data_IF_512874770043
#
_entry.id   IF_512874770043
#
_cell.length_a   1.000
_cell.length_b   1.000
_cell.length_c   1.000
_cell.angle_alpha   90.00
_cell.angle_beta   90.00
_cell.angle_gamma   90.00
#
_symmetry.space_group_name_H-M   'P 1'
#
loop_
_entity.id
_entity.type
_entity.pdbx_description
1 polymer ?
#
# COMPACT_ATOMS: atom_id res chain seq x y z
N UNK A 1 31.00 0.97 -21.18
CA UNK A 1 30.13 -0.16 -21.38
C UNK A 1 29.26 -0.49 -20.53
N UNK A 2 27.71 0.30 -20.85
CA UNK A 2 26.35 0.65 -20.13
C UNK A 2 26.12 -1.00 -20.57
N UNK A 3 26.18 -2.03 -19.16
CA UNK A 3 24.81 -2.98 -19.26
C UNK A 3 23.43 -2.73 -19.25
N UNK A 4 23.25 -3.40 -20.21
CA UNK A 4 21.69 -3.82 -20.60
C UNK A 4 21.13 -4.61 -19.22
N UNK A 5 20.84 -3.90 -18.64
CA UNK A 5 20.17 -3.89 -17.07
C UNK A 5 18.75 -4.96 -17.67
N UNK A 6 18.03 -5.80 -17.33
CA UNK A 6 17.05 -6.14 -17.42
C UNK A 6 15.89 -5.39 -17.10
N UNK A 7 14.97 -5.08 -17.62
CA UNK A 7 14.00 -4.20 -17.48
C UNK A 7 13.27 -5.02 -16.22
N UNK A 8 13.27 -3.92 -15.27
CA UNK A 8 12.49 -4.24 -13.91
C UNK A 8 11.09 -4.04 -13.56
N UNK A 9 10.10 -4.64 -12.73
CA UNK A 9 9.17 -4.50 -12.37
C UNK A 9 8.80 -3.68 -11.35
N UNK A 10 8.37 -1.94 -11.27
CA UNK A 10 8.11 -1.45 -10.15
C UNK A 10 6.62 -1.55 -9.59
N UNK A 11 6.26 -1.88 -8.63
CA UNK A 11 4.90 -1.68 -8.16
C UNK A 11 5.04 -0.80 -7.00
N UNK A 12 3.85 0.05 -7.67
CA UNK A 12 3.33 1.18 -6.84
C UNK A 12 1.82 0.86 -6.23
N UNK A 13 1.84 1.00 -4.73
CA UNK A 13 0.79 0.24 -3.89
C UNK A 13 -0.18 1.84 -4.21
N UNK A 14 -1.27 1.80 -4.62
CA UNK A 14 -2.36 2.60 -5.01
C UNK A 14 -3.23 2.52 -4.22
N UNK A 15 -3.24 3.03 -2.40
CA UNK A 15 -4.55 3.01 -1.79
C UNK A 15 -4.49 4.38 -1.44
N UNK A 16 -6.31 5.08 -1.17
CA UNK A 16 -6.35 6.52 -0.69
C UNK A 16 -6.15 7.37 -0.13
N UNK A 17 -5.94 8.13 -0.52
CA UNK A 17 -4.82 9.58 0.34
C UNK A 17 -3.63 9.65 0.33
N UNK A 18 -2.99 8.67 -0.11
CA UNK A 18 -1.57 8.88 -0.29
C UNK A 18 -1.20 8.10 -1.86
N UNK A 19 -1.47 7.10 -2.52
CA UNK A 19 -1.11 7.60 -3.58
C UNK A 19 -0.71 8.53 -4.94
N UNK A 20 -0.90 9.57 -4.83
CA UNK A 20 -0.79 10.67 -5.63
C UNK A 20 0.94 10.95 -5.66
N UNK A 21 1.25 10.53 -4.29
CA UNK A 21 2.55 10.91 -3.73
C UNK A 21 3.72 9.42 -4.17
N UNK A 22 2.97 8.49 -4.05
CA UNK A 22 3.54 7.07 -4.89
C UNK A 22 3.98 7.40 -6.20
N UNK A 23 2.74 7.85 -6.87
CA UNK A 23 2.40 7.66 -8.69
C UNK A 23 3.80 8.51 -8.88
N UNK A 24 3.87 9.59 -8.35
CA UNK A 24 4.95 10.90 -8.47
C UNK A 24 6.24 10.63 -8.20
N UNK A 25 6.65 9.71 -7.11
CA UNK A 25 7.42 9.16 -6.87
C UNK A 25 7.96 7.54 -7.72
N UNK A 26 7.31 7.46 -8.71
CA UNK A 26 7.38 6.16 -10.05
C UNK A 26 7.67 7.22 -10.95
N UNK A 27 7.44 8.27 -11.24
CA UNK A 27 7.03 8.79 -12.41
C UNK A 27 9.31 9.34 -12.42
N UNK A 28 9.25 10.01 -10.93
CA UNK A 28 10.78 10.48 -10.73
C UNK A 28 12.12 9.39 -10.69
N UNK A 29 11.43 8.11 -10.16
CA UNK A 29 12.55 6.96 -9.65
C UNK A 29 12.50 6.11 -10.60
N UNK A 30 11.84 6.07 -11.37
CA UNK A 30 11.25 4.34 -11.54
C UNK A 30 12.14 4.72 -13.22
N UNK A 31 13.12 4.03 -13.99
CA UNK A 31 13.35 3.78 -15.32
C UNK A 31 12.32 3.97 -16.06
N UNK A 32 12.82 4.65 -17.33
CA UNK A 32 11.34 4.17 -18.16
C UNK A 32 11.36 3.27 -19.19
N UNK A 33 12.61 2.45 -18.99
CA UNK A 33 12.88 1.05 -19.68
C UNK A 33 11.77 -0.11 -18.52
N UNK A 34 11.70 0.16 -17.44
CA UNK A 34 11.34 -0.24 -16.62
C UNK A 34 9.44 -0.36 -16.59
N UNK A 35 9.01 -1.96 -16.26
CA UNK A 35 7.58 -1.78 -16.56
C UNK A 35 6.82 -1.67 -14.57
N UNK A 36 5.79 -0.86 -14.96
CA UNK A 36 4.94 -0.41 -14.03
C UNK A 36 3.69 -1.26 -13.83
N UNK A 37 3.74 -1.65 -12.28
CA UNK A 37 1.88 -2.14 -11.92
C UNK A 37 1.34 -1.04 -11.07
N UNK A 38 0.23 -0.56 -11.04
CA UNK A 38 -0.16 -0.10 -10.08
C UNK A 38 -1.52 -0.89 -9.37
N UNK A 39 -0.92 -1.52 -7.82
CA UNK A 39 -2.09 -1.89 -7.44
C UNK A 39 -2.76 -1.15 -6.26
N UNK A 40 -4.19 -1.58 -6.51
CA UNK A 40 -4.75 -1.51 -5.25
C UNK A 40 -5.16 -2.50 -4.67
N UNK A 41 -4.95 -3.18 -3.18
CA UNK A 41 -5.81 -3.99 -2.62
C UNK A 41 -7.01 -3.93 -1.93
N UNK A 42 -8.16 -4.01 -2.31
CA UNK A 42 -9.39 -4.13 -1.45
C UNK A 42 -9.55 -4.95 -0.03
N UNK A 43 -9.59 -4.10 1.39
CA UNK A 43 -9.47 -4.80 2.25
C UNK A 43 -10.63 -5.83 2.54
N UNK A 44 -10.49 -7.11 2.61
CA UNK A 44 -11.22 -8.36 2.90
C UNK A 44 -12.24 -7.98 4.27
N UNK A 45 -12.46 -6.87 5.06
CA UNK A 45 -13.15 -6.44 6.10
C UNK A 45 -14.39 -6.42 5.16
N UNK A 46 -13.94 -5.01 4.44
CA UNK A 46 -15.08 -4.12 3.17
C UNK A 46 -16.25 -5.94 2.72
N UNK A 47 -15.54 -6.37 1.95
CA UNK A 47 -15.73 -7.46 1.21
C UNK A 47 -16.51 -8.17 2.33
N UNK A 48 -15.89 -9.03 3.32
CA UNK A 48 -16.58 -9.55 3.96
C UNK A 48 -18.36 -8.89 4.91
N UNK A 49 -18.02 -8.19 5.01
CA UNK A 49 -19.45 -7.07 5.40
C UNK A 49 -20.62 -6.87 4.87
N UNK A 50 -20.18 -6.98 3.42
CA UNK A 50 -20.35 -6.94 2.43
C UNK A 50 -21.44 -8.53 1.87
N UNK A 51 -20.67 -9.29 2.04
CA UNK A 51 -20.75 -10.97 1.63
C UNK A 51 -21.99 -11.25 2.98
N UNK A 52 -22.02 -11.06 3.93
CA UNK A 52 -23.03 -10.86 5.75
C UNK A 52 -24.06 -10.75 5.21
N UNK A 53 -24.46 -9.05 4.97
CA UNK A 53 -25.62 -8.39 4.25
C UNK A 53 -26.50 -8.96 2.92
N UNK A 54 -25.33 -9.34 2.29
CA UNK A 54 -26.06 -9.81 0.97
C UNK A 54 -26.40 -11.76 1.30
N UNK A 55 -26.27 -12.44 2.29
CA UNK A 55 -26.85 -13.36 2.44
C UNK A 55 -27.57 -13.63 3.70
N UNK A 56 -27.83 -12.28 4.33
CA UNK A 56 -29.02 -12.51 5.68
C UNK A 56 -30.43 -11.97 4.36
N UNK A 57 -30.18 -10.99 3.38
CA UNK A 57 -31.43 -10.48 2.49
C UNK A 57 -32.03 -11.50 1.47
N UNK A 58 -31.55 -12.86 1.08
CA UNK A 58 -32.29 -13.32 0.53
C UNK A 58 -31.78 -13.83 -0.75
N UNK A 59 -31.66 -15.28 -0.85
CA UNK A 59 -31.65 -15.57 -3.02
C UNK A 59 -32.35 -15.67 -3.37
N UNK A 60 -32.15 -14.06 -4.48
CA UNK A 60 -33.28 -14.55 -5.47
C UNK A 60 -33.47 -13.42 -6.12
N UNK A 61 -32.70 -11.55 -6.28
CA UNK A 61 -33.18 -10.72 -6.87
C UNK A 61 -31.58 -9.68 -6.99
N UNK A 62 -31.49 -8.97 -7.83
CA UNK A 62 -30.39 -8.29 -7.85
C UNK A 62 -30.64 -7.20 -6.56
N UNK A 63 -29.40 -7.83 -5.41
CA UNK A 63 -30.07 -6.67 -4.10
C UNK A 63 -29.24 -5.60 -4.19
N UNK A 64 -29.25 -5.11 -3.16
CA UNK A 64 -28.58 -3.79 -2.74
C UNK A 64 -26.68 -3.90 -2.65
N UNK A 65 -26.75 -5.44 -2.27
CA UNK A 65 -25.32 -5.73 -2.48
C UNK A 65 -24.89 -5.79 -3.66
N UNK A 66 -25.17 -6.35 -4.50
CA UNK A 66 -24.70 -6.48 -5.93
C UNK A 66 -24.59 -4.66 -6.72
N UNK A 67 -25.21 -4.12 -6.12
CA UNK A 67 -24.99 -2.40 -6.19
C UNK A 67 -23.98 -1.93 -5.43
N UNK A 68 -23.70 -2.32 -4.58
CA UNK A 68 -22.77 -1.62 -3.34
C UNK A 68 -21.09 -2.23 -3.92
N UNK A 69 -20.90 -2.88 -3.92
CA UNK A 69 -20.18 -3.74 -4.90
C UNK A 69 -19.71 -3.48 -6.25
N UNK A 70 -20.87 -3.37 -7.00
CA UNK A 70 -20.41 -2.60 -8.47
C UNK A 70 -19.69 -1.49 -8.46
N UNK A 71 -20.34 -0.63 -6.92
CA UNK A 71 -20.10 1.09 -7.05
C UNK A 71 -18.79 0.82 -6.66
N UNK A 72 -18.44 0.29 -5.66
CA UNK A 72 -16.68 -0.23 -5.14
C UNK A 72 -15.79 -0.46 -6.07
N UNK A 73 -16.26 -1.40 -6.76
CA UNK A 73 -15.50 -1.67 -8.29
C UNK A 73 -14.84 -0.86 -9.10
N UNK A 74 -16.33 0.06 -9.54
CA UNK A 74 -16.23 1.52 -10.12
C UNK A 74 -15.30 2.37 -9.92
N UNK A 75 -15.03 2.69 -8.42
CA UNK A 75 -14.33 3.63 -7.76
C UNK A 75 -13.11 3.23 -7.84
N UNK A 76 -12.61 2.13 -7.52
CA UNK A 76 -11.52 1.66 -7.94
C UNK A 76 -10.89 1.80 -8.85
N UNK A 77 -11.67 1.22 -10.07
CA UNK A 77 -11.19 1.28 -10.95
C UNK A 77 -10.98 2.94 -12.10
N UNK A 78 -11.73 3.54 -11.24
CA UNK A 78 -11.50 5.39 -11.48
C UNK A 78 -10.06 5.47 -10.69
N UNK A 79 -10.00 5.09 -9.55
CA UNK A 79 -8.73 5.30 -9.14
C UNK A 79 -7.81 5.11 -9.32
N UNK A 80 -7.69 3.69 -9.85
CA UNK A 80 -6.66 3.42 -10.84
C UNK A 80 -6.21 4.28 -12.32
N UNK A 81 -7.23 4.38 -12.69
CA UNK A 81 -7.61 5.68 -14.03
C UNK A 81 -7.26 6.54 -13.53
N UNK A 82 -7.32 7.40 -12.95
CA UNK A 82 -6.02 8.82 -12.02
C UNK A 82 -4.61 8.66 -12.32
N UNK A 83 -4.48 7.44 -11.27
CA UNK A 83 -3.20 6.86 -11.05
C UNK A 83 -2.29 6.85 -12.07
N UNK A 84 -2.93 5.91 -13.61
CA UNK A 84 -2.62 5.76 -15.06
C UNK A 84 -2.23 6.98 -15.22
N UNK A 85 -3.57 7.75 -15.33
CA UNK A 85 -3.08 9.14 -15.84
C UNK A 85 -2.14 10.36 -15.50
N UNK A 86 -1.90 10.46 -14.10
CA UNK A 86 -1.21 11.02 -13.40
C UNK A 86 0.64 10.58 -13.72
N UNK A 87 0.62 9.05 -13.95
CA UNK A 87 1.77 8.46 -13.96
C UNK A 87 2.57 9.16 -15.61
N UNK A 88 1.33 9.48 -16.40
CA UNK A 88 1.62 9.47 -17.50
C UNK A 88 2.92 8.84 -18.66
N UNK A 89 2.86 7.18 -18.69
CA UNK A 89 4.09 6.70 -19.26
C UNK A 89 2.31 5.13 -19.13
N UNK A 90 3.18 3.89 -19.73
CA UNK A 90 1.85 3.10 -20.17
C UNK A 90 2.47 2.36 -18.45
N UNK A 91 1.34 1.52 -17.81
CA UNK A 91 1.48 0.71 -17.07
C UNK A 91 0.45 -0.13 -16.72
N UNK A 92 0.75 -1.16 -16.22
CA UNK A 92 -0.50 -2.11 -16.13
C UNK A 92 -0.90 -1.96 -14.81
N UNK A 93 -2.73 -2.27 -14.49
CA UNK A 93 -3.30 -2.12 -13.21
C UNK A 93 -3.64 -3.29 -12.62
N UNK A 94 -3.59 -3.40 -11.90
CA UNK A 94 -3.81 -4.99 -10.87
C UNK A 94 -4.21 -4.51 -9.62
N UNK A 95 -5.56 -5.23 -9.23
CA UNK A 95 -6.81 -5.02 -8.59
C UNK A 95 -6.47 -6.79 -7.90
N UNK A 96 -6.34 -6.34 -6.50
CA UNK A 96 -6.83 -7.84 -5.40
C UNK A 96 -7.06 -7.18 -4.53
N UNK A 97 -7.96 -8.40 -2.96
CA UNK A 97 -8.86 -8.22 -2.32
C UNK A 97 -8.44 -9.65 -1.03
N UNK A 98 -7.92 -9.12 -0.10
CA UNK A 98 -7.71 -9.67 1.15
C UNK A 98 -7.59 -8.90 1.72
N UNK A 99 -6.25 -10.12 2.23
CA UNK A 99 -5.65 -8.83 3.52
C UNK A 99 -4.86 -8.26 3.21
N UNK A 100 -4.33 -7.04 3.20
CA UNK A 100 -4.16 -5.63 1.97
C UNK A 100 -2.69 -5.86 2.19
N UNK A 101 -1.62 -5.95 3.38
CA UNK A 101 -0.18 -6.18 3.75
C UNK A 101 0.03 -7.44 3.13
N UNK A 102 -0.71 -8.69 2.69
CA UNK A 102 0.02 -10.34 2.74
C UNK A 102 -0.16 -9.73 1.17
N UNK A 103 -1.58 -8.96 0.37
CA UNK A 103 -1.50 -9.28 -1.09
C UNK A 103 -0.41 -8.31 -1.65
N UNK A 104 -0.17 -6.67 -0.85
CA UNK A 104 1.02 -6.03 -1.02
C UNK A 104 2.11 -7.12 -1.58
N UNK A 105 2.67 -7.85 -0.30
CA UNK A 105 3.76 -8.46 -0.16
C UNK A 105 3.50 -9.46 -1.51
N UNK A 106 3.32 -10.34 -1.57
CA UNK A 106 2.56 -11.03 -2.76
C UNK A 106 2.76 -10.67 -4.10
N UNK A 107 1.93 -9.44 -3.85
CA UNK A 107 2.80 -8.90 -5.40
C UNK A 107 3.77 -8.63 -5.82
N UNK A 108 4.55 -8.23 -5.00
CA UNK A 108 6.03 -7.66 -4.66
C UNK A 108 7.19 -8.46 -5.24
N UNK A 109 6.60 -10.29 -4.92
CA UNK A 109 7.53 -11.13 -5.29
C UNK A 109 7.97 -11.08 -6.81
N UNK A 110 9.43 -11.16 -6.66
CA UNK A 110 10.27 -11.01 -7.96
C UNK A 110 10.27 -9.73 -8.92
N UNK A 111 9.13 -8.74 -7.80
CA UNK A 111 9.72 -7.33 -8.10
C UNK A 111 10.88 -6.35 -8.15
N UNK A 112 11.27 -5.38 -9.03
CA UNK A 112 12.45 -5.15 -8.58
C UNK A 112 12.35 -3.71 -7.72
N UNK A 113 10.88 -3.25 -7.46
CA UNK A 113 10.84 -2.01 -6.55
C UNK A 113 9.40 -1.81 -5.89
N UNK A 114 9.44 -1.70 -4.85
CA UNK A 114 7.93 -1.67 -4.25
C UNK A 114 7.93 -0.13 -3.96
N UNK A 115 7.01 0.64 -4.47
CA UNK A 115 6.79 2.28 -3.85
C UNK A 115 5.57 2.27 -3.36
N UNK A 116 5.55 2.66 -1.22
CA UNK A 116 4.26 2.73 -0.79
C UNK A 116 4.99 3.97 0.00
N UNK A 117 3.86 4.23 0.49
CA UNK A 117 3.45 5.60 1.48
C UNK A 117 3.61 5.50 2.82
N UNK A 118 4.33 6.29 3.60
CA UNK A 118 3.65 6.42 5.04
C UNK A 118 2.11 6.56 5.64
N UNK A 119 1.33 5.97 6.20
CA UNK A 119 0.17 5.85 6.42
C UNK A 119 -0.85 5.99 7.89
N UNK A 120 0.64 6.22 8.65
CA UNK A 120 -0.21 6.15 10.16
C UNK A 120 -0.04 8.02 10.77
N UNK A 121 0.91 8.22 11.86
CA UNK A 121 1.11 9.06 11.47
C UNK A 121 2.03 10.62 11.56
N UNK A 122 1.78 11.64 10.86
CA UNK A 122 2.54 12.33 10.15
C UNK A 122 2.77 13.32 10.69
N UNK A 123 2.49 13.69 11.78
CA UNK A 123 2.68 14.71 12.23
C UNK A 123 3.96 14.86 12.98
N UNK A 124 5.07 13.80 12.75
CA UNK A 124 5.76 13.95 13.28
C UNK A 124 7.20 12.78 12.85
N UNK A 125 8.31 12.51 12.24
CA UNK A 125 9.60 11.70 11.99
C UNK A 125 9.41 10.42 12.99
N UNK A 126 9.32 9.50 12.80
CA UNK A 126 9.58 8.74 13.23
C UNK A 126 8.76 6.93 13.06
N UNK A 127 8.71 5.93 13.52
CA UNK A 127 8.16 4.68 13.68
C UNK A 127 6.55 4.89 13.44
N UNK A 128 5.75 5.56 13.93
CA UNK A 128 4.53 6.11 14.41
C UNK A 128 3.98 6.81 13.21
N UNK A 129 4.77 7.42 12.32
CA UNK A 129 4.60 7.24 10.69
C UNK A 129 4.12 6.14 9.56
N UNK A 130 4.42 5.25 9.84
CA UNK A 130 4.06 3.73 9.28
C UNK A 130 2.66 3.23 10.53
N UNK A 131 1.86 2.65 9.98
CA UNK A 131 0.45 2.25 10.15
C UNK A 131 0.91 1.12 9.78
N UNK A 132 -0.21 0.01 10.44
CA UNK A 132 0.04 -1.35 10.80
C UNK A 132 0.19 -2.07 9.56
N UNK A 133 -0.48 -2.02 8.13
CA UNK A 133 0.08 -2.51 7.23
C UNK A 133 1.17 -2.07 6.10
N UNK A 134 1.12 -0.75 6.68
CA UNK A 134 2.83 -0.71 5.87
C UNK A 134 4.00 -0.95 6.43
N UNK A 135 4.03 -1.35 7.76
CA UNK A 135 5.17 -1.78 8.50
C UNK A 135 5.02 -2.87 8.47
N UNK A 136 4.12 -3.70 8.39
CA UNK A 136 4.08 -5.42 7.90
C UNK A 136 4.82 -5.29 6.12
N UNK A 137 4.88 -4.73 5.60
CA UNK A 137 4.92 -4.54 3.90
C UNK A 137 6.49 -4.47 3.61
N UNK A 138 7.07 -3.46 4.84
CA UNK A 138 7.78 -2.81 4.35
C UNK A 138 9.09 -4.03 5.45
N UNK A 139 8.63 -4.35 6.56
CA UNK A 139 9.24 -6.01 7.25
C UNK A 139 9.84 -7.03 6.36
N UNK A 140 8.33 -7.05 5.17
CA UNK A 140 8.73 -8.65 4.50
C UNK A 140 8.96 -8.53 3.29
N UNK A 141 8.47 -7.86 2.53
CA UNK A 141 8.78 -7.52 1.21
C UNK A 141 10.00 -7.64 0.63
N UNK A 142 10.24 -9.00 -0.64
CA UNK A 142 11.47 -9.29 -0.74
C UNK A 142 11.98 -8.03 -1.63
N UNK A 143 11.81 -7.40 -2.10
CA UNK A 143 12.36 -6.42 -3.17
C UNK A 143 12.51 -4.88 -2.15
N UNK A 144 13.38 -4.26 -2.33
CA UNK A 144 13.94 -3.06 -2.56
C UNK A 144 12.49 -1.87 -2.04
N UNK A 145 12.26 -0.98 -0.99
CA UNK A 145 11.26 -0.21 -0.99
C UNK A 145 11.39 1.05 -1.11
N UNK A 146 11.01 1.83 -2.19
CA UNK A 146 10.88 3.73 -2.02
C UNK A 146 9.54 3.57 -0.53
N UNK A 147 10.02 4.46 0.11
CA UNK A 147 8.95 5.07 1.56
C UNK A 147 8.77 6.20 1.07
N UNK A 148 7.77 6.90 0.72
CA UNK A 148 7.46 8.40 0.82
C UNK A 148 6.33 8.67 1.51
N UNK A 149 6.73 10.17 1.54
CA UNK A 149 5.82 10.91 2.38
C UNK A 149 4.64 11.79 1.74
N UNK A 150 3.45 10.97 2.01
CA UNK A 150 2.50 11.91 0.45
C UNK A 150 1.79 12.86 0.86
N UNK A 151 2.73 14.05 1.33
CA UNK A 151 2.70 15.25 1.68
C UNK A 151 4.02 15.93 1.86
N UNK A 152 4.22 17.01 2.88
CA UNK A 152 5.24 17.45 3.35
C UNK A 152 5.75 16.97 4.39
N UNK A 153 7.14 16.53 4.75
CA UNK A 153 7.90 15.72 5.84
C UNK A 153 7.96 16.89 6.81
N UNK A 154 7.65 16.33 8.05
CA UNK A 154 7.72 17.26 8.93
C UNK A 154 9.35 17.36 8.88
N UNK A 155 9.67 18.48 10.27
CA UNK A 155 10.89 18.70 9.73
C UNK A 155 11.96 17.89 11.43
N UNK A 156 13.24 17.91 10.97
CA UNK A 156 13.97 17.29 12.10
C UNK A 156 13.81 17.58 13.59
N UNK A 157 13.62 18.56 13.71
CA UNK A 157 12.79 19.04 15.03
C UNK A 157 11.70 18.32 15.71
N UNK A 158 10.99 17.54 15.23
CA UNK A 158 9.61 16.69 14.88
C UNK A 158 10.03 15.25 15.87
N UNK A 159 11.63 15.27 15.67
CA UNK A 159 12.42 13.71 16.46
C UNK A 159 12.33 13.94 17.57
N UNK A 160 11.09 12.61 18.42
CA UNK A 160 11.12 13.51 19.99
C UNK A 160 13.02 12.80 20.20
N UNK A 161 13.39 13.19 21.47
CA UNK A 161 14.80 12.85 21.73
C UNK A 161 14.82 11.32 22.23
N UNK A 162 16.30 10.88 22.20
CA UNK A 162 15.99 9.70 22.56
C UNK A 162 16.00 9.38 23.99
N UNK A 163 15.17 7.83 24.61
CA UNK A 163 15.12 7.93 26.02
C UNK A 163 16.03 7.99 26.71
N UNK A 164 16.17 8.36 28.30
CA UNK A 164 16.97 8.79 29.20
C UNK A 164 17.86 7.50 29.50
N UNK A 165 19.16 7.66 29.51
CA UNK A 165 19.85 6.27 29.76
C UNK A 165 19.60 5.65 30.83
N UNK A 166 19.40 4.62 31.11
CA UNK A 166 18.78 3.58 32.27
C UNK A 166 17.17 3.30 31.70
N UNK A 167 16.46 3.69 31.05
CA UNK A 167 15.38 3.05 30.59
C UNK A 167 15.40 2.26 29.36
N UNK A 168 15.56 1.22 29.96
CA UNK A 168 15.28 -0.24 28.78
C UNK A 168 14.11 -0.32 28.40
N UNK A 169 13.43 -0.36 27.51
CA UNK A 169 12.43 -0.51 26.66
C UNK A 169 11.60 -1.81 27.80
N UNK A 170 10.46 -1.96 27.88
CA UNK A 170 9.84 -3.46 28.24
C UNK A 170 9.98 -4.75 27.98
N UNK A 171 10.44 -5.28 28.82
CA UNK A 171 11.01 -6.71 28.06
C UNK A 171 9.71 -7.03 27.65
N UNK A 172 9.49 -8.08 26.37
CA UNK A 172 8.18 -8.20 25.77
C UNK A 172 7.71 -9.45 26.48
N UNK A 173 6.16 -9.00 25.87
CA UNK A 173 5.11 -10.21 27.56
C UNK A 173 5.67 -11.47 26.95
N UNK A 174 5.30 -12.00 27.81
CA UNK A 174 5.82 -13.75 28.06
C UNK A 174 4.90 -14.31 27.28
N UNK A 175 5.48 -14.97 26.14
CA UNK A 175 4.75 -15.70 24.63
C UNK A 175 4.23 -17.04 25.34
N UNK A 176 2.53 -16.92 25.88
CA UNK A 176 1.97 -17.89 26.35
C UNK A 176 2.30 -19.07 24.99
N UNK A 177 3.16 -19.86 25.58
CA UNK A 177 3.52 -21.44 25.25
C UNK A 177 1.74 -21.88 25.12
N UNK A 178 1.06 -21.82 23.72
CA UNK A 178 -0.03 -22.89 23.78
C UNK A 178 0.82 -23.95 23.28
#
# INVERSE_FOLDING_TARGET
>A
MAGAGMAGTAIVWVAEGTWPACVDAARQWVPDGDDVVLLHVAGGEVTAAHGALAGLLGRGRRGPGDSLDALSAEAVTALLDKAARRLGRPARTEQRSGRVEREVVAAAEGASLLICARDGDRSRLGPRSLGPPTRFVVDHVPCPVLLVWPGEAPGVDSIPPPPPPGEDPPPPPPHERN
#
